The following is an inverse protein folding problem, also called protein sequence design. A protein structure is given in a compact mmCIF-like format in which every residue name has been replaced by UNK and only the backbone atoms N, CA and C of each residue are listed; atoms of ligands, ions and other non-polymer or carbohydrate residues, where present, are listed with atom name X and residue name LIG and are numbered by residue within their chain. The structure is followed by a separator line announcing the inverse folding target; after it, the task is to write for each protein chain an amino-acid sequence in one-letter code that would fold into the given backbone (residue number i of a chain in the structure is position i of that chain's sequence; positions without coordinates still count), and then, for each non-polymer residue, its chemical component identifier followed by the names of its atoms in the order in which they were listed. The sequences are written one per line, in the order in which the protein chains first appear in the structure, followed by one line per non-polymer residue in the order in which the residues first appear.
data_IF_454443893589
#
_entry.id   IF_454443893589
#
_cell.length_a   1.000
_cell.length_b   1.000
_cell.length_c   1.000
_cell.angle_alpha   90.00
_cell.angle_beta   90.00
_cell.angle_gamma   90.00
#
_symmetry.space_group_name_H-M   'P 1'
#
loop_
_entity.id
_entity.type
_entity.pdbx_description
1 polymer ?
#
# COMPACT_ATOMS: atom_id res chain seq x y z
N UNK A 1 -7.44 -25.14 1.50
CA UNK A 1 -6.99 -26.91 1.82
C UNK A 1 -7.78 -27.42 0.89
N UNK A 2 -8.25 -27.28 0.18
CA UNK A 2 -8.87 -28.28 -1.02
C UNK A 2 -8.10 -28.18 -2.41
N UNK A 3 -7.13 -27.45 -2.31
CA UNK A 3 -6.50 -27.12 -3.36
C UNK A 3 -4.72 -27.93 -3.14
N UNK A 4 -4.63 -28.22 -2.27
CA UNK A 4 -3.97 -29.50 -1.96
C UNK A 4 -3.73 -30.82 -1.48
N UNK A 5 -2.82 -31.96 -2.12
CA UNK A 5 -3.86 -33.54 -1.99
C UNK A 5 -3.27 -33.64 0.18
N UNK A 6 -2.68 -32.99 0.82
CA UNK A 6 -2.55 -33.54 2.26
C UNK A 6 -3.05 -32.22 3.08
N UNK A 7 -4.50 -32.63 3.65
CA UNK A 7 -4.87 -31.73 5.01
C UNK A 7 -3.93 -30.84 5.83
N UNK A 8 -2.78 -31.36 6.07
CA UNK A 8 -2.05 -31.52 7.23
C UNK A 8 -1.54 -30.35 6.58
N UNK A 9 -0.14 -30.36 5.57
CA UNK A 9 0.03 -29.11 4.54
C UNK A 9 -0.66 -28.14 4.11
N UNK A 10 -1.93 -28.57 4.11
CA UNK A 10 -3.06 -27.19 3.48
C UNK A 10 -2.68 -26.61 4.78
N UNK A 11 -3.29 -27.32 6.24
CA UNK A 11 -3.56 -26.14 7.27
C UNK A 11 -1.70 -25.47 7.80
N UNK A 12 -0.88 -25.95 7.91
CA UNK A 12 0.63 -25.71 8.14
C UNK A 12 0.76 -24.57 6.66
N UNK A 13 0.49 -24.92 5.63
CA UNK A 13 0.25 -23.38 4.65
C UNK A 13 -0.36 -22.13 4.95
N UNK A 14 -1.55 -22.50 5.41
CA UNK A 14 -2.45 -21.41 5.41
C UNK A 14 -2.17 -21.25 6.66
N UNK A 15 -1.91 -21.42 7.95
CA UNK A 15 -1.12 -21.25 8.97
C UNK A 15 -0.19 -20.11 8.88
N UNK A 16 1.09 -20.59 8.22
CA UNK A 16 2.35 -19.40 7.53
C UNK A 16 1.94 -18.38 6.87
N UNK A 17 0.91 -18.63 5.97
CA UNK A 17 0.17 -17.23 5.33
C UNK A 17 -0.60 -16.41 6.04
N UNK A 18 -1.55 -17.06 7.14
CA UNK A 18 -2.23 -15.80 7.61
C UNK A 18 -1.38 -15.39 9.03
N UNK A 19 -0.41 -15.86 9.25
CA UNK A 19 0.07 -15.21 9.91
C UNK A 19 0.90 -13.94 9.61
N UNK A 20 1.50 -14.06 8.45
CA UNK A 20 2.56 -13.03 7.68
C UNK A 20 1.66 -11.88 7.74
N UNK A 21 0.40 -12.18 7.25
CA UNK A 21 -0.71 -11.00 6.55
C UNK A 21 -1.08 -10.79 7.62
N UNK A 22 -0.71 -11.14 8.78
CA UNK A 22 -1.34 -9.73 10.17
C UNK A 22 -0.13 -8.93 10.34
N UNK A 23 0.96 -9.21 9.86
CA UNK A 23 2.18 -8.02 9.62
C UNK A 23 1.70 -6.36 8.84
N UNK A 24 0.96 -7.04 7.86
CA UNK A 24 0.25 -6.36 6.41
C UNK A 24 -1.08 -5.56 7.46
N UNK A 25 -1.49 -5.97 8.30
CA UNK A 25 -2.74 -5.53 8.99
C UNK A 25 -2.67 -4.04 9.17
N UNK A 26 -1.83 -3.27 9.42
CA UNK A 26 -1.20 -1.55 9.49
C UNK A 26 -1.51 -1.31 8.48
N UNK A 27 -1.22 -1.82 7.23
CA UNK A 27 -1.59 -0.83 6.00
C UNK A 27 -3.18 -0.69 5.93
N UNK A 28 -4.05 -2.12 6.21
CA UNK A 28 -5.32 -2.23 5.66
C UNK A 28 -5.78 -1.05 6.92
N UNK A 29 -5.48 -1.45 8.34
CA UNK A 29 -5.89 -0.38 8.88
C UNK A 29 -6.03 1.26 8.81
N UNK A 30 -4.43 1.72 7.94
CA UNK A 30 -4.33 3.25 7.43
C UNK A 30 -5.28 3.13 6.69
N UNK A 31 -5.64 2.35 5.20
CA UNK A 31 -6.35 2.42 4.14
C UNK A 31 -7.76 2.72 4.90
N UNK A 32 -8.40 2.09 5.91
CA UNK A 32 -9.73 2.29 6.53
C UNK A 32 -9.95 3.63 7.23
N UNK A 33 -8.86 3.82 8.22
CA UNK A 33 -8.80 5.37 8.86
C UNK A 33 -8.95 6.06 7.63
N UNK A 34 -7.97 6.70 6.60
CA UNK A 34 -8.15 7.34 5.83
C UNK A 34 -9.80 7.50 5.00
N UNK A 35 -10.14 6.12 4.47
CA UNK A 35 -11.36 6.26 4.18
C UNK A 35 -12.41 6.82 4.89
N UNK A 36 -12.58 6.52 6.23
CA UNK A 36 -13.75 6.72 7.17
C UNK A 36 -13.32 8.43 7.52
N UNK A 37 -12.40 8.79 7.33
CA UNK A 37 -12.11 10.13 7.24
C UNK A 37 -12.44 11.36 5.56
N UNK A 38 -11.77 10.51 4.87
CA UNK A 38 -11.93 10.89 3.56
C UNK A 38 -13.19 10.91 3.07
N UNK A 39 -14.06 9.93 2.67
CA UNK A 39 -15.32 9.86 1.97
C UNK A 39 -16.34 10.91 2.54
N UNK A 40 -16.86 10.89 3.90
CA UNK A 40 -17.26 12.27 4.39
C UNK A 40 -17.18 13.21 3.87
N UNK A 41 -15.99 14.09 4.24
CA UNK A 41 -15.14 15.22 3.59
C UNK A 41 -15.74 15.54 2.21
N UNK A 42 -15.26 14.87 1.24
CA UNK A 42 -15.28 14.35 -0.37
C UNK A 42 -16.96 14.87 -0.45
N UNK A 43 -17.57 14.44 0.38
CA UNK A 43 -19.39 14.28 0.16
C UNK A 43 -19.91 15.93 0.88
N UNK A 44 -19.34 16.04 1.32
CA UNK A 44 -19.68 17.44 2.44
C UNK A 44 -19.31 18.62 1.55
N UNK A 45 -18.38 18.93 0.39
CA UNK A 45 -17.39 19.48 0.25
C UNK A 45 -18.86 20.12 -1.02
N UNK A 46 -19.22 21.48 -0.98
CA UNK A 46 -20.71 22.29 -2.18
C UNK A 46 -20.02 22.78 -3.12
N UNK A 47 -20.85 22.50 -3.89
CA UNK A 47 -20.98 23.01 -5.27
C UNK A 47 -20.29 24.15 -5.61
N UNK A 48 -18.69 24.24 -6.15
CA UNK A 48 -18.09 25.55 -6.69
C UNK A 48 -16.42 25.14 -6.23
N UNK A 49 -16.29 24.53 -5.85
CA UNK A 49 -15.01 23.73 -5.89
C UNK A 49 -14.41 23.05 -6.80
N UNK A 50 -13.23 22.75 -7.00
CA UNK A 50 -12.90 21.90 -7.97
C UNK A 50 -12.44 20.64 -7.27
N UNK A 51 -13.50 19.77 -6.96
CA UNK A 51 -13.35 18.29 -6.68
C UNK A 51 -11.86 17.38 -6.92
N UNK A 52 -11.93 17.78 -8.63
CA UNK A 52 -11.64 16.37 -8.53
C UNK A 52 -9.71 16.97 -8.39
N UNK A 53 -8.85 18.14 -8.23
CA UNK A 53 -7.93 18.13 -7.80
C UNK A 53 -7.39 18.04 -6.44
N UNK A 54 -8.60 18.22 -5.09
CA UNK A 54 -8.81 17.92 -3.93
C UNK A 54 -8.46 15.90 -4.21
N UNK A 55 -9.09 15.44 -5.10
CA UNK A 55 -9.28 14.33 -5.59
C UNK A 55 -7.83 13.63 -5.76
N UNK A 56 -7.18 14.17 -6.48
CA UNK A 56 -5.34 14.08 -7.23
C UNK A 56 -4.73 14.11 -6.05
N UNK A 57 -5.03 15.39 -5.13
CA UNK A 57 -4.26 15.39 -3.97
C UNK A 57 -4.25 14.42 -2.71
N UNK A 58 -5.47 14.02 -2.67
CA UNK A 58 -5.83 12.85 -1.71
C UNK A 58 -5.15 11.67 -1.80
N UNK A 59 -5.61 10.86 -3.25
CA UNK A 59 -4.86 10.09 -3.88
C UNK A 59 -3.08 10.31 -3.63
N UNK A 60 -2.59 11.28 -4.19
CA UNK A 60 -1.22 11.65 -3.94
C UNK A 60 -0.40 11.30 -2.27
N UNK A 61 -1.08 11.49 -1.63
CA UNK A 61 -0.66 12.12 -0.06
C UNK A 61 -1.09 10.59 0.41
N UNK A 62 -2.12 9.91 0.46
CA UNK A 62 -2.41 7.94 0.28
C UNK A 62 -1.20 7.96 0.17
N UNK A 63 -0.79 7.50 -1.28
CA UNK A 63 0.08 6.78 -1.62
C UNK A 63 1.33 6.95 -0.72
N UNK A 64 2.00 8.21 -0.80
CA UNK A 64 3.21 8.97 -0.28
C UNK A 64 3.19 7.97 1.38
N UNK A 65 1.90 7.78 2.32
CA UNK A 65 2.19 7.91 3.63
C UNK A 65 2.29 6.39 3.73
N UNK A 66 1.24 5.59 2.99
CA UNK A 66 1.26 4.10 2.39
C UNK A 66 2.49 3.36 2.38
N UNK A 67 3.06 3.98 1.34
CA UNK A 67 4.39 3.79 0.80
C UNK A 67 5.46 3.93 2.38
N UNK A 68 5.35 5.14 3.35
CA UNK A 68 6.30 5.03 4.73
C UNK A 68 5.77 3.86 4.83
N UNK A 69 4.33 3.84 5.74
CA UNK A 69 3.63 2.70 6.21
C UNK A 69 4.88 1.43 5.70
N UNK A 70 4.69 1.32 4.89
CA UNK A 70 5.43 -0.13 3.80
C UNK A 70 7.04 0.14 3.96
N UNK A 71 7.77 1.03 3.65
CA UNK A 71 9.49 1.26 4.30
C UNK A 71 9.12 1.08 5.79
N UNK A 72 8.48 1.48 6.87
CA UNK A 72 8.49 1.62 8.21
C UNK A 72 8.49 -0.40 8.93
N UNK A 73 7.44 -0.54 7.99
CA UNK A 73 7.13 -2.40 8.45
C UNK A 73 8.42 -3.14 7.55
N UNK A 74 9.15 -2.87 6.63
CA UNK A 74 9.89 -3.78 6.42
C UNK A 74 11.06 -3.09 6.74
N UNK A 75 11.85 -2.24 7.24
CA UNK A 75 12.85 -2.03 7.47
C UNK A 75 12.84 -2.54 9.23
N UNK A 76 11.54 -2.33 9.61
CA UNK A 76 11.34 -3.04 11.28
C UNK A 76 11.39 -4.52 11.06
N UNK A 77 11.04 -5.22 10.08
CA UNK A 77 10.72 -6.49 10.50
C UNK A 77 11.26 -7.01 11.02
N UNK A 78 12.51 -6.99 10.99
CA UNK A 78 13.67 -7.75 12.33
C UNK A 78 12.73 -7.94 13.37
N UNK A 79 12.04 -6.85 13.81
CA UNK A 79 11.62 -6.64 15.62
C UNK A 79 10.17 -6.79 15.50
N UNK A 80 9.25 -6.82 14.51
CA UNK A 80 8.21 -6.59 13.91
C UNK A 80 7.80 -8.60 13.58
N UNK A 81 8.83 -9.29 13.47
CA UNK A 81 8.46 -10.59 13.59
C UNK A 81 8.22 -11.45 14.92
N UNK A 82 9.05 -11.06 15.77
CA UNK A 82 8.56 -11.11 16.74
C UNK A 82 7.39 -11.36 17.68
N UNK A 83 6.13 -10.70 16.85
CA UNK A 83 4.78 -10.49 17.21
C UNK A 83 4.16 -11.72 16.76
N UNK A 84 5.01 -12.75 15.83
CA UNK A 84 4.60 -13.91 14.92
C UNK A 84 5.09 -15.02 16.21
N UNK A 85 4.06 -16.13 15.91
CA UNK A 85 5.31 -17.38 16.40
C UNK A 85 6.34 -17.43 15.37
N UNK A 86 8.05 -18.00 15.64
CA UNK A 86 8.94 -18.53 15.20
C UNK A 86 8.51 -19.49 13.63
N UNK A 87 8.05 -20.78 14.34
CA UNK A 87 7.39 -21.65 12.84
C UNK A 87 6.92 -20.69 11.83
N UNK A 88 6.36 -19.62 11.76
CA UNK A 88 5.72 -19.46 10.68
C UNK A 88 6.82 -17.57 10.17
N UNK A 89 8.05 -17.62 10.50
CA UNK A 89 9.16 -17.14 10.16
C UNK A 89 9.44 -17.12 8.65
N UNK A 90 9.10 -18.47 7.75
CA UNK A 90 9.63 -18.74 6.88
C UNK A 90 8.59 -18.44 5.45
N UNK A 91 7.28 -17.76 6.54
CA UNK A 91 6.61 -16.95 5.27
C UNK A 91 6.86 -15.38 5.52
N UNK A 92 8.13 -15.03 6.15
CA UNK A 92 8.16 -13.61 6.02
C UNK A 92 8.80 -13.19 4.85
N UNK A 93 8.83 -14.03 3.67
CA UNK A 93 9.21 -13.41 2.16
C UNK A 93 7.60 -12.84 1.85
N UNK A 94 6.86 -13.13 1.71
CA UNK A 94 5.51 -13.29 1.30
C UNK A 94 5.01 -11.45 1.78
N UNK A 95 4.99 -11.00 3.02
CA UNK A 95 4.42 -9.75 3.60
C UNK A 95 5.49 -8.24 2.43
N UNK A 96 6.16 -8.26 1.54
CA UNK A 96 6.59 -7.39 1.16
C UNK A 96 5.58 -7.04 -0.45
N UNK A 97 5.11 -8.42 -0.65
CA UNK A 97 4.12 -8.64 -1.92
C UNK A 97 2.46 -8.79 -1.33
N UNK A 98 2.06 -8.68 0.00
CA UNK A 98 0.86 -8.63 0.43
C UNK A 98 1.02 -6.94 0.34
N UNK A 99 1.72 -6.04 1.61
CA UNK A 99 1.89 -5.14 1.21
C UNK A 99 1.58 -4.27 0.42
N UNK A 100 2.15 -4.32 -0.61
CA UNK A 100 2.26 -3.84 -1.92
C UNK A 100 0.70 -4.37 -2.79
N UNK A 101 0.10 -5.31 -2.66
CA UNK A 101 -0.93 -5.81 -2.87
C UNK A 101 -2.14 -4.92 -1.83
N UNK A 102 -1.94 -4.33 -0.92
CA UNK A 102 -2.68 -3.97 -0.14
C UNK A 102 -2.61 -2.10 -0.46
N UNK A 103 -1.67 -1.85 -0.85
CA UNK A 103 -1.44 -0.23 -1.65
C UNK A 103 -2.30 -0.25 -2.56
N UNK A 104 -2.14 -1.04 -3.93
CA UNK A 104 -3.21 -0.87 -4.62
C UNK A 104 -4.50 -1.34 -4.36
N UNK A 105 -5.08 -2.37 -3.17
CA UNK A 105 -6.28 -2.18 -2.85
C UNK A 105 -6.51 -0.92 -1.96
N UNK A 106 -5.92 -0.02 -1.51
CA UNK A 106 -6.05 1.16 -1.09
C UNK A 106 -6.38 1.98 -2.26
N UNK A 107 -5.47 2.17 -3.55
CA UNK A 107 -5.46 3.22 -4.13
C UNK A 107 -6.97 2.58 -5.16
N UNK A 108 -7.32 1.11 -5.29
CA UNK A 108 -8.56 1.37 -5.82
C UNK A 108 -9.87 1.71 -5.08
N UNK A 109 -9.58 1.52 -4.03
CA UNK A 109 -10.63 1.78 -2.99
C UNK A 109 -10.75 3.67 -2.97
N UNK A 110 -9.89 4.46 -3.45
CA UNK A 110 -9.55 5.91 -3.96
C UNK A 110 -10.37 5.91 -5.51
N UNK A 111 -9.87 5.23 -5.50
CA UNK A 111 -10.67 5.00 -7.68
C UNK A 111 -11.86 4.96 -7.35
N UNK A 112 -12.76 4.43 -6.45
CA UNK A 112 -13.89 4.16 -6.31
C UNK A 112 -14.48 5.25 -6.16
N UNK A 113 -13.98 6.81 -6.13
CA UNK A 113 -14.96 7.86 -6.02
C UNK A 113 -15.64 7.88 -7.39
N UNK A 114 -14.92 8.05 -8.02
CA UNK A 114 -15.83 8.86 -9.43
C UNK A 114 -16.91 7.72 -10.06
N UNK A 115 -16.96 6.71 -9.43
CA UNK A 115 -18.23 5.63 -9.71
C UNK A 115 -19.24 6.01 -8.66
N UNK A 116 -18.77 6.18 -7.50
CA UNK A 116 -19.86 6.82 -6.72
C UNK A 116 -20.70 8.05 -6.68
N UNK A 117 -19.67 9.28 -7.42
CA UNK A 117 -19.96 10.39 -7.53
C UNK A 117 -20.43 10.44 -8.84
N UNK A 118 -20.85 9.85 -9.80
CA UNK A 118 -21.10 9.44 -11.13
C UNK A 118 -22.67 8.57 -11.19
N UNK A 119 -23.19 8.33 -10.04
CA UNK A 119 -24.09 7.42 -9.57
C UNK A 119 -23.90 6.14 -10.23
N UNK A 120 -22.73 5.65 -11.16
CA UNK A 120 -22.42 4.36 -11.51
C UNK A 120 -21.80 3.27 -10.93
N UNK A 121 -22.28 3.09 -9.69
CA UNK A 121 -22.22 2.08 -8.81
C UNK A 121 -21.83 0.56 -9.39
N UNK A 122 -22.49 0.16 -10.10
CA UNK A 122 -22.49 -0.60 -10.79
C UNK A 122 -21.10 -1.59 -11.34
N UNK A 123 -20.13 -0.53 -11.73
CA UNK A 123 -18.22 -0.51 -11.96
C UNK A 123 -17.94 -1.43 -10.54
N UNK A 124 -17.88 -0.97 -9.49
CA UNK A 124 -18.09 -1.64 -8.31
C UNK A 124 -18.17 -3.21 -8.36
N UNK A 125 -19.45 -3.30 -8.99
CA UNK A 125 -19.52 -4.76 -8.91
C UNK A 125 -18.42 -5.51 -10.07
N UNK A 126 -18.43 -4.96 -11.17
CA UNK A 126 -17.83 -5.50 -12.65
C UNK A 126 -16.26 -5.73 -11.82
N UNK A 127 -15.88 -4.62 -11.66
CA UNK A 127 -14.45 -4.52 -10.65
C UNK A 127 -14.20 -5.72 -10.17
N UNK A 128 -15.11 -6.24 -8.68
CA UNK A 128 -15.13 -7.08 -7.76
C UNK A 128 -15.18 -8.55 -8.31
N UNK A 129 -16.11 -8.62 -9.52
CA UNK A 129 -16.22 -9.94 -10.51
C UNK A 129 -14.87 -10.35 -10.89
N UNK A 130 -14.47 -9.08 -12.07
CA UNK A 130 -12.96 -9.42 -12.20
C UNK A 130 -12.15 -9.95 -11.27
N UNK A 131 -11.86 -9.41 -10.33
CA UNK A 131 -11.27 -9.74 -8.95
C UNK A 131 -11.18 -11.05 -8.86
N UNK A 132 -12.24 -11.31 -8.40
CA UNK A 132 -12.91 -12.61 -8.24
C UNK A 132 -12.10 -13.62 -9.01
N UNK A 133 -12.50 -13.69 -10.21
CA UNK A 133 -12.47 -14.55 -11.31
C UNK A 133 -11.11 -14.76 -11.47
N UNK A 134 -9.25 -13.41 -11.14
CA UNK A 134 -8.84 -13.29 -11.16
C UNK A 134 -8.12 -14.54 -9.99
N UNK A 135 -8.65 -14.27 -8.99
CA UNK A 135 -8.14 -14.73 -7.34
C UNK A 135 -8.37 -16.07 -7.43
N UNK A 136 -9.57 -16.50 -8.05
CA UNK A 136 -9.94 -18.24 -7.94
C UNK A 136 -8.72 -18.50 -8.74
N UNK A 137 -8.63 -17.91 -10.37
CA UNK A 137 -7.99 -18.93 -11.29
C UNK A 137 -6.33 -18.90 -10.67
N UNK A 138 -6.21 -17.76 -10.16
CA UNK A 138 -4.85 -17.87 -10.16
C UNK A 138 -4.39 -18.83 -8.98
N UNK A 139 -5.62 -19.06 -7.90
CA UNK A 139 -4.90 -19.66 -6.54
C UNK A 139 -5.07 -21.46 -7.25
N UNK A 140 -6.30 -21.73 -7.89
CA UNK A 140 -6.58 -22.72 -8.69
C UNK A 140 -5.33 -23.52 -9.38
N UNK A 141 -4.66 -22.70 -10.06
CA UNK A 141 -3.75 -22.76 -11.24
C UNK A 141 -2.29 -22.87 -10.22
N UNK A 142 -2.01 -22.26 -9.50
CA UNK A 142 -0.80 -21.80 -8.98
C UNK A 142 -0.65 -22.00 -7.18
N UNK A 143 -1.62 -22.39 -6.58
CA UNK A 143 -1.25 -22.62 -5.22
C UNK A 143 -1.14 -24.50 -4.94
N UNK A 144 -1.25 -25.47 -6.01
CA UNK A 144 -1.08 -26.37 -5.83
C UNK A 144 0.21 -26.93 -6.30
N UNK A 145 1.45 -25.84 -7.29
CA UNK A 145 2.77 -26.19 -7.32
C UNK A 145 3.65 -25.23 -6.33
N UNK A 146 3.05 -23.67 -5.93
CA UNK A 146 3.93 -22.60 -5.07
C UNK A 146 3.40 -22.55 -4.23
N UNK A 147 2.30 -23.18 -3.28
CA UNK A 147 1.54 -22.94 -2.35
C UNK A 147 1.02 -21.85 -1.87
N UNK A 148 1.82 -21.23 -0.08
CA UNK A 148 0.80 -20.14 0.37
C UNK A 148 1.56 -18.53 -0.27
N UNK A 149 3.00 -18.72 -1.18
CA UNK A 149 3.34 -17.37 -1.84
C UNK A 149 2.39 -17.54 -3.08
N UNK A 150 1.68 -18.42 -4.21
CA UNK A 150 1.18 -17.89 -4.91
C UNK A 150 -0.43 -17.00 -4.49
N UNK A 151 -1.10 -17.57 -3.08
CA UNK A 151 -1.33 -16.64 -2.69
C UNK A 151 -1.33 -15.10 -2.36
N UNK A 152 -0.25 -15.00 -2.18
CA UNK A 152 0.34 -13.60 -1.82
C UNK A 152 0.25 -12.93 -3.76
N UNK A 153 0.60 -13.34 -4.34
CA UNK A 153 0.98 -12.82 -5.75
C UNK A 153 -0.22 -13.29 -6.25
N UNK A 154 -1.46 -13.80 -5.78
CA UNK A 154 -2.81 -14.02 -6.42
C UNK A 154 -3.76 -12.48 -6.52
N UNK A 155 -3.03 -12.54 -5.05
CA UNK A 155 -3.42 -11.40 -4.44
C UNK A 155 -3.22 -9.82 -5.11
N UNK A 156 -1.68 -9.89 -5.03
CA UNK A 156 -1.28 -8.20 -5.57
C UNK A 156 -1.59 -8.49 -6.79
N UNK A 157 -2.07 -9.53 -8.53
CA UNK A 157 -2.32 -9.35 -9.54
C UNK A 157 -3.63 -9.22 -9.31
N UNK A 158 -4.51 -9.55 -8.91
CA UNK A 158 -5.49 -8.80 -8.28
C UNK A 158 -5.74 -7.62 -8.27
N UNK A 159 -5.64 -7.00 -6.87
CA UNK A 159 -5.70 -5.68 -6.72
C UNK A 159 -4.94 -4.78 -8.12
N UNK A 160 -3.82 -5.39 -8.29
CA UNK A 160 -3.15 -4.42 -9.61
C UNK A 160 -3.94 -4.03 -10.61
N UNK A 161 -4.93 -5.45 -11.26
CA UNK A 161 -5.61 -5.10 -12.05
C UNK A 161 -6.79 -4.34 -12.15
N UNK A 162 -7.70 -4.34 -10.83
CA UNK A 162 -8.65 -3.90 -10.19
C UNK A 162 -8.51 -2.32 -10.31
N UNK A 163 -7.59 -2.49 -9.89
CA UNK A 163 -6.89 -0.84 -9.72
C UNK A 163 -6.72 0.00 -10.72
N UNK A 164 -5.87 -0.69 -11.91
CA UNK A 164 -5.65 -0.42 -13.37
C UNK A 164 -6.91 -0.36 -14.27
N UNK A 165 -8.03 -1.09 -14.05
CA UNK A 165 -8.80 -1.32 -14.83
C UNK A 165 -10.01 -0.14 -14.15
N UNK A 166 -9.83 0.14 -13.19
CA UNK A 166 -10.60 1.13 -12.55
C UNK A 166 -10.43 2.67 -12.45
N UNK A 167 -8.92 2.78 -12.86
CA UNK A 167 -8.59 4.06 -13.32
C UNK A 167 -8.22 4.19 -14.89
N UNK A 168 -8.15 3.39 -15.72
CA UNK A 168 -8.46 3.30 -17.06
C UNK A 168 -10.26 3.64 -17.50
N UNK A 169 -11.26 3.14 -17.08
CA UNK A 169 -12.57 3.14 -16.90
C UNK A 169 -12.73 4.88 -16.60
N UNK A 170 -11.94 5.17 -14.93
CA UNK A 170 -12.62 6.17 -14.48
C UNK A 170 -12.08 7.56 -15.34
N UNK A 171 -10.87 7.47 -16.10
CA UNK A 171 -10.71 8.78 -16.88
C UNK A 171 -11.82 8.83 -17.82
N UNK A 172 -12.09 8.02 -18.42
CA UNK A 172 -13.34 7.91 -19.65
C UNK A 172 -14.79 8.81 -19.35
N UNK A 173 -15.27 8.28 -17.41
CA UNK A 173 -16.32 8.40 -17.11
C UNK A 173 -16.24 10.25 -16.65
N UNK A 174 -14.92 10.12 -15.58
CA UNK A 174 -14.73 11.35 -15.07
C UNK A 174 -13.33 11.38 -14.70
N UNK A 175 -12.79 12.47 -15.43
CA UNK A 175 -11.40 12.41 -15.88
C UNK A 175 -10.64 13.07 -14.72
N UNK A 176 -9.82 12.91 -13.85
CA UNK A 176 -8.61 13.24 -12.64
C UNK A 176 -7.57 13.36 -13.31
N UNK A 177 -6.62 14.56 -13.59
CA UNK A 177 -5.69 14.67 -13.30
C UNK A 177 -4.58 14.27 -12.45
N UNK A 178 -4.50 12.86 -12.34
CA UNK A 178 -3.47 12.50 -10.90
C UNK A 178 -2.03 12.68 -11.03
N UNK A 179 -1.25 13.03 -10.23
CA UNK A 179 -0.23 13.59 -10.24
C UNK A 179 1.11 12.14 -10.30
N UNK A 180 0.61 11.52 -11.80
CA UNK A 180 1.53 10.00 -11.86
C UNK A 180 2.58 10.36 -11.84
N UNK A 181 3.08 11.06 -11.95
CA UNK A 181 5.01 11.48 -11.91
C UNK A 181 5.13 11.34 -10.74
N UNK A 182 4.66 12.21 -10.03
CA UNK A 182 4.99 12.42 -8.39
C UNK A 182 5.10 10.86 -8.03
N UNK A 183 3.87 10.35 -7.72
CA UNK A 183 3.41 8.85 -7.67
C UNK A 183 4.23 8.24 -7.94
N UNK A 184 4.74 8.03 -9.28
CA UNK A 184 5.62 6.72 -9.64
C UNK A 184 7.16 7.04 -9.42
N UNK A 185 7.45 8.98 -8.83
CA UNK A 185 8.94 9.04 -8.14
C UNK A 185 8.78 8.25 -6.51
N UNK A 186 7.91 8.84 -5.88
CA UNK A 186 7.61 7.73 -4.60
C UNK A 186 7.67 6.17 -4.86
N UNK A 187 6.87 5.81 -5.49
CA UNK A 187 7.06 4.57 -5.61
C UNK A 187 8.57 3.80 -5.27
N UNK A 188 9.06 4.58 -6.77
CA UNK A 188 10.27 4.03 -7.38
C UNK A 188 11.28 4.26 -6.39
N UNK A 189 11.24 5.45 -5.38
CA UNK A 189 12.65 5.63 -4.69
C UNK A 189 11.90 4.76 -3.20
N UNK A 190 10.64 4.34 -2.75
CA UNK A 190 10.50 3.30 -1.42
C UNK A 190 11.47 1.92 -2.06
N UNK A 191 10.70 1.19 -3.61
CA UNK A 191 11.05 0.57 -4.26
C UNK A 191 13.08 -0.11 -4.38
N UNK A 192 13.51 1.37 -4.54
CA UNK A 192 15.50 1.29 -4.43
C UNK A 192 15.62 1.75 -2.67
N UNK A 193 15.33 1.88 -2.07
CA UNK A 193 15.62 2.21 -0.74
C UNK A 193 15.05 0.91 -0.21
N UNK A 194 14.03 -0.13 -0.20
CA UNK A 194 14.17 -1.43 0.78
C UNK A 194 14.57 -2.40 -0.81
N UNK A 195 15.10 -2.03 -1.96
CA UNK A 195 15.92 -2.83 -2.33
C UNK A 195 17.52 -2.72 -1.98
N UNK A 196 18.00 -1.71 -1.69
CA UNK A 196 19.40 -1.29 -1.18
C UNK A 196 18.96 -1.99 0.33
N UNK A 197 18.41 -2.20 0.93
CA UNK A 197 18.28 -2.17 2.54
C UNK A 197 18.26 -3.84 2.78
N UNK A 198 17.57 -4.61 1.63
CA UNK A 198 17.86 -6.01 1.33
C UNK A 198 19.05 -6.65 0.88
N UNK A 199 19.67 -5.67 0.06
CA UNK A 199 20.77 -5.65 -0.76
C UNK A 199 21.87 -5.94 0.01
N UNK A 200 22.21 -4.86 0.96
CA UNK A 200 23.57 -4.88 1.68
C UNK A 200 23.35 -6.03 3.37
N UNK A 201 24.30 -7.19 3.58
CA UNK A 201 24.30 -8.12 4.27
C UNK A 201 24.76 -7.26 5.00
N UNK A 202 24.65 -6.57 6.29
CA UNK A 202 24.79 -6.66 7.55
C UNK A 202 24.50 -7.51 9.16
N UNK A 203 25.32 -7.92 9.39
CA UNK A 203 25.20 -9.18 10.22
C UNK A 203 25.09 -8.88 11.62
N UNK A 204 24.98 -7.76 12.10
CA UNK A 204 24.81 -6.51 13.57
C UNK A 204 23.73 -6.14 13.33
N UNK A 205 22.59 -6.74 14.08
CA UNK A 205 21.21 -5.90 14.29
C UNK A 205 21.19 -4.40 14.12
N UNK A 206 21.93 -4.14 15.28
CA UNK A 206 21.59 -2.43 16.01
C UNK A 206 22.82 -2.05 14.52
N UNK A 207 23.77 -2.11 13.68
CA UNK A 207 24.07 -1.91 12.76
C UNK A 207 23.27 -1.64 11.32
N UNK A 208 22.24 -3.00 11.04
CA UNK A 208 21.73 -2.75 10.19
C UNK A 208 19.83 -2.09 10.44
N UNK A 209 19.72 -2.34 11.68
CA UNK A 209 18.86 -1.22 12.02
C UNK A 209 19.42 0.23 11.69
N UNK A 210 20.14 0.92 12.95
CA UNK A 210 21.03 2.02 12.40
C UNK A 210 20.90 2.10 10.39
N UNK A 211 20.99 1.33 9.95
CA UNK A 211 21.36 1.86 8.17
C UNK A 211 20.14 1.78 7.94
N UNK A 212 18.80 0.95 7.85
CA UNK A 212 17.32 1.22 7.58
C UNK A 212 16.62 2.23 8.22
N UNK A 213 16.95 3.28 9.33
CA UNK A 213 16.55 4.10 10.07
C UNK A 213 17.27 5.33 8.98
N UNK A 214 18.10 5.69 8.76
CA UNK A 214 18.87 6.03 7.46
C UNK A 214 18.68 6.64 6.32
N UNK A 215 18.09 5.46 5.73
CA UNK A 215 17.21 5.11 4.99
C UNK A 215 15.90 5.98 4.68
N UNK A 216 14.92 5.16 6.00
CA UNK A 216 13.78 5.96 6.04
C UNK A 216 13.96 7.39 6.00
N UNK A 217 14.63 8.18 7.18
CA UNK A 217 15.20 9.56 6.74
C UNK A 217 15.41 9.85 5.81
N UNK A 218 16.07 9.31 4.77
CA UNK A 218 16.06 10.22 3.21
C UNK A 218 14.53 10.00 2.89
N UNK A 219 13.82 9.45 2.72
CA UNK A 219 12.51 9.12 2.10
C UNK A 219 11.67 10.35 2.75
N UNK A 220 11.76 10.71 4.20
CA UNK A 220 10.95 11.40 5.01
C UNK A 220 11.69 13.03 4.39
N UNK A 221 13.01 12.95 4.48
CA UNK A 221 13.80 14.29 3.92
C UNK A 221 13.41 14.99 2.41
N UNK A 222 13.11 13.52 1.55
CA UNK A 222 12.48 13.84 0.49
C UNK A 222 11.08 14.03 0.44
N UNK A 223 10.48 13.96 0.83
CA UNK A 223 8.69 13.98 1.33
C UNK A 223 8.44 15.60 1.73
N UNK A 224 9.78 15.65 2.77
CA UNK A 224 9.65 17.06 3.55
C UNK A 224 9.67 18.41 2.59
N UNK A 225 10.93 18.13 1.69
CA UNK A 225 11.37 19.12 0.82
C UNK A 225 10.68 19.55 -0.78
N UNK A 226 9.45 18.35 -1.14
CA UNK A 226 9.00 18.39 -2.27
C UNK A 226 7.28 18.41 -2.25
N UNK A 227 7.02 17.54 -0.79
CA UNK A 227 5.67 18.12 -1.35
C UNK A 227 5.26 18.19 -0.14
N UNK A 228 5.84 18.47 1.24
CA UNK A 228 4.85 19.27 2.59
C UNK A 228 5.41 20.70 2.33
N UNK A 229 4.30 21.49 2.32
CA UNK A 229 4.69 22.77 2.55
C UNK A 229 4.94 23.45 3.87
N UNK A 230 6.25 23.58 3.91
CA UNK A 230 6.39 24.07 5.63
C UNK A 230 6.56 25.41 5.85
N UNK A 231 5.77 26.01 4.76
CA UNK A 231 5.75 27.35 5.05
C UNK A 231 4.22 27.74 5.39
N UNK A 232 3.28 26.35 5.25
CA UNK A 232 2.02 26.44 5.62
C UNK A 232 1.65 25.69 7.37
N UNK A 233 2.56 25.56 8.38
CA UNK A 233 2.92 25.18 9.37
C UNK A 233 3.11 25.98 10.22
N UNK A 234 2.36 26.48 11.19
CA UNK A 234 2.67 27.77 11.67
C UNK A 234 3.79 27.92 13.17
N UNK A 235 4.02 26.49 13.49
CA UNK A 235 4.98 26.05 14.25
C UNK A 235 6.48 26.02 13.78
N UNK A 236 6.36 25.66 12.69
CA UNK A 236 8.06 25.22 12.49
C UNK A 236 8.22 26.61 11.20
N UNK A 237 7.41 27.57 10.94
CA UNK A 237 7.51 28.87 10.27
C UNK A 237 8.53 29.86 11.65
N UNK A 238 8.03 29.62 12.86
CA UNK A 238 8.77 30.58 13.55
C UNK A 238 10.33 29.24 14.28
N UNK A 239 10.24 28.09 13.75
CA UNK A 239 11.80 27.34 14.30
C UNK A 239 12.72 27.48 12.98
N UNK A 240 12.36 27.43 11.60
CA UNK A 240 13.44 27.75 10.61
C UNK A 240 13.63 29.43 10.62
N UNK A 241 12.67 30.03 10.68
CA UNK A 241 12.91 31.44 9.66
C UNK A 241 12.91 32.07 11.16
N UNK A 242 13.34 31.96 12.47
CA UNK A 242 13.72 33.00 13.69
C UNK A 242 15.47 32.92 13.32
N UNK A 243 16.13 32.61 12.25
CA UNK A 243 17.81 32.71 12.62
C UNK A 243 18.38 33.60 10.94
N UNK A 244 16.90 34.49 11.01
CA UNK A 244 17.45 35.65 10.05
C UNK A 244 16.98 36.78 10.79
N UNK A 245 17.17 37.53 11.52
CA UNK A 245 17.45 38.70 12.28
C UNK A 245 18.47 38.85 13.10
#
# INVERSE_FOLDING_TARGET
PYLLSDPQVAADQLGIYGANVKIAVVMIMFTQAFRYAYEPFIFAKTKGEDKRTTYAMAMKYFVIVDLLIFLGVMFYLDIIRYFIDPRYFVGLRVVPIIMLAELFSGIFFNLSLWYKLTDRTQWGVYFSLIGLVIIVALNVLFVPKFGYIACAWAAFACYFVMMFLSWLVGQKYYPIHYDLKSIGKYLLLALVLYGIAVSVPIENMLLRLGFRTILLFIYLIYLIRHDLPLNQIPYLNKLIFKKQK
#
